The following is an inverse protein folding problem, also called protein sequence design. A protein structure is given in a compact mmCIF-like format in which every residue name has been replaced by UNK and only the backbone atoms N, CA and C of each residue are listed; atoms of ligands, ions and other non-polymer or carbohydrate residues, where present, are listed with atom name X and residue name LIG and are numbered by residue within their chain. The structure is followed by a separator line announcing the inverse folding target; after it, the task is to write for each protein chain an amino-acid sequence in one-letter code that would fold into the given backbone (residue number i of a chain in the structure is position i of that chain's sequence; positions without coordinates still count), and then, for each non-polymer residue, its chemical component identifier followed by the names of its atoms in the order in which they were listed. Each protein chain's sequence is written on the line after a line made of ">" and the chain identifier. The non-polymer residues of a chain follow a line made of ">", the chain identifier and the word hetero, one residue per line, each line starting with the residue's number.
data_IF_606508388867
#
_entry.id   IF_606508388867
#
_cell.length_a   1.000
_cell.length_b   1.000
_cell.length_c   1.000
_cell.angle_alpha   90.00
_cell.angle_beta   90.00
_cell.angle_gamma   90.00
#
_symmetry.space_group_name_H-M   'P 1'
#
loop_
_entity.id
_entity.type
_entity.pdbx_description
1 polymer ?
#
# COMPACT_ATOMS: atom_id res chain seq x y z
N UNK A 1 -4.60 4.52 -33.21
CA UNK A 1 -5.65 4.99 -32.27
C UNK A 1 -5.53 5.96 -31.63
N UNK A 2 -5.96 7.24 -31.33
CA UNK A 2 -5.78 8.05 -30.68
C UNK A 2 -6.41 8.11 -29.39
N UNK A 3 -5.56 7.49 -28.07
CA UNK A 3 -6.09 7.55 -26.68
C UNK A 3 -6.91 8.91 -26.25
N UNK A 4 -8.02 9.37 -25.97
CA UNK A 4 -8.80 10.41 -26.26
C UNK A 4 -9.08 10.46 -24.21
N UNK A 5 -9.31 9.35 -23.65
CA UNK A 5 -9.64 9.26 -22.51
C UNK A 5 -8.70 8.67 -21.54
N UNK A 6 -8.26 8.61 -20.33
CA UNK A 6 -7.80 8.15 -19.19
C UNK A 6 -7.99 8.62 -17.92
N UNK A 7 -8.00 7.24 -17.49
CA UNK A 7 -8.35 7.27 -15.86
C UNK A 7 -7.11 6.66 -14.80
N UNK A 8 -6.55 7.05 -13.85
CA UNK A 8 -5.63 6.76 -13.22
C UNK A 8 -6.20 6.23 -11.64
N UNK A 9 -5.93 5.27 -11.34
CA UNK A 9 -6.15 4.63 -10.38
C UNK A 9 -5.22 4.57 -9.21
N UNK A 10 -5.09 4.62 -8.03
CA UNK A 10 -3.91 4.07 -7.09
C UNK A 10 -4.82 3.44 -6.09
N UNK A 11 -3.72 2.82 -5.92
CA UNK A 11 -3.66 1.25 -5.04
C UNK A 11 -2.95 1.21 -3.94
N UNK A 12 -3.56 1.49 -2.56
CA UNK A 12 -3.36 2.37 -1.10
C UNK A 12 -3.36 0.45 -0.26
N UNK A 13 -2.32 0.10 -0.29
CA UNK A 13 -2.48 -0.66 0.79
C UNK A 13 -0.75 -1.38 0.76
N UNK A 14 -0.91 -2.19 1.62
CA UNK A 14 1.28 -2.99 2.09
C UNK A 14 0.37 -4.70 1.37
N UNK A 15 1.45 -5.05 0.83
CA UNK A 15 1.12 -6.17 0.11
C UNK A 15 0.15 -6.06 -0.94
N UNK A 16 -0.42 -5.00 -1.53
CA UNK A 16 -1.56 -5.05 -2.89
C UNK A 16 -0.22 -4.26 -3.87
N UNK A 17 -1.18 -5.26 -4.86
CA UNK A 17 -0.15 -4.82 -6.69
C UNK A 17 -1.07 -4.69 -7.50
N UNK A 18 -0.91 -4.28 -8.62
CA UNK A 18 -1.52 -4.70 -9.70
C UNK A 18 -0.25 -5.05 -10.92
N UNK A 19 -0.83 -6.11 -11.63
CA UNK A 19 -0.01 -6.71 -12.97
C UNK A 19 -1.06 -6.16 -13.77
N UNK A 20 -0.56 -5.88 -15.03
CA UNK A 20 -1.05 -5.75 -16.59
C UNK A 20 -0.39 -6.80 -17.14
N UNK A 21 -1.09 -7.23 -18.16
CA UNK A 21 -0.69 -8.59 -18.86
C UNK A 21 0.22 -7.58 -19.66
N UNK A 22 0.81 -7.86 -21.12
CA UNK A 22 1.44 -7.00 -22.15
C UNK A 22 0.76 -6.94 -23.11
N UNK A 23 -0.18 -7.21 -23.28
CA UNK A 23 -0.89 -6.60 -24.18
C UNK A 23 -2.24 -5.87 -23.88
N UNK A 24 -2.33 -5.64 -22.44
CA UNK A 24 -3.17 -5.17 -22.15
C UNK A 24 -4.51 -5.58 -22.02
N UNK A 25 -5.00 -6.48 -21.90
CA UNK A 25 -6.34 -7.16 -22.08
C UNK A 25 -6.39 -8.20 -21.31
N UNK A 26 -5.61 -8.43 -19.83
CA UNK A 26 -5.72 -8.64 -18.77
C UNK A 26 -5.51 -7.77 -17.63
N UNK A 27 -5.64 -7.75 -16.47
CA UNK A 27 -5.45 -6.73 -15.23
C UNK A 27 -5.79 -7.74 -14.39
N UNK A 28 -4.62 -8.21 -13.66
CA UNK A 28 -4.47 -9.48 -12.41
C UNK A 28 -4.50 -8.37 -10.99
N UNK A 29 -4.87 -8.59 -9.82
CA UNK A 29 -4.94 -7.82 -8.99
C UNK A 29 -4.53 -8.32 -7.51
N UNK A 30 -3.76 -8.15 -6.70
CA UNK A 30 -3.23 -8.77 -5.85
C UNK A 30 -3.79 -7.65 -4.54
N UNK A 31 -5.03 -8.40 -3.91
CA UNK A 31 -5.63 -7.12 -2.74
C UNK A 31 -5.71 -7.76 -1.39
N UNK A 32 -4.82 -8.59 -1.09
CA UNK A 32 -4.81 -9.10 0.05
C UNK A 32 -5.90 -10.41 0.15
N UNK A 33 -6.40 -11.03 -1.42
CA UNK A 33 -7.28 -12.39 -0.71
C UNK A 33 -6.01 -13.27 -1.25
N UNK A 34 -6.76 -14.48 -0.87
CA UNK A 34 -5.72 -15.97 -1.08
C UNK A 34 -5.34 -15.81 -2.53
N UNK A 35 -6.41 -15.56 -3.51
CA UNK A 35 -5.91 -15.42 -5.02
C UNK A 35 -5.93 -14.32 -5.31
N UNK A 36 -5.51 -14.46 -6.52
CA UNK A 36 -4.97 -13.25 -7.31
C UNK A 36 -6.67 -12.69 -8.13
N UNK A 37 -6.79 -11.62 -8.05
CA UNK A 37 -8.47 -11.29 -9.25
C UNK A 37 -7.78 -10.88 -10.54
N UNK A 38 -8.40 -11.85 -11.72
CA UNK A 38 -8.01 -11.52 -12.54
C UNK A 38 -10.06 -10.49 -13.46
N UNK A 39 -9.09 -9.73 -14.04
CA UNK A 39 -10.13 -8.82 -14.71
C UNK A 39 -9.90 -8.84 -16.29
N UNK A 40 -11.01 -9.47 -17.24
CA UNK A 40 -10.78 -9.50 -18.31
C UNK A 40 -11.27 -7.48 -18.71
N UNK A 41 -10.36 -7.33 -19.70
CA UNK A 41 -10.34 -5.84 -20.49
C UNK A 41 -11.47 -5.46 -21.48
N UNK A 42 -12.40 -4.94 -21.68
CA UNK A 42 -12.72 -4.71 -23.01
C UNK A 42 -12.05 -4.36 -24.51
N UNK A 43 -12.50 -4.64 -25.13
CA UNK A 43 -11.84 -4.35 -26.41
C UNK A 43 -11.31 -2.53 -27.07
N UNK A 44 -12.35 -1.99 -26.53
CA UNK A 44 -12.37 -0.44 -26.21
C UNK A 44 -11.47 0.31 -25.40
N UNK A 45 -10.77 -0.41 -24.40
CA UNK A 45 -9.72 0.08 -23.12
C UNK A 45 -8.64 -0.63 -23.04
N UNK A 46 -7.80 -0.04 -23.22
CA UNK A 46 -6.36 -0.52 -23.02
C UNK A 46 -5.59 -0.38 -21.41
N UNK A 47 -5.28 -1.10 -20.67
CA UNK A 47 -4.81 -0.96 -19.27
C UNK A 47 -3.20 -1.03 -19.33
N UNK A 48 -2.23 0.17 -18.79
CA UNK A 48 -1.34 0.19 -18.37
C UNK A 48 -0.89 -0.24 -17.15
N UNK A 49 0.07 -0.46 -16.34
CA UNK A 49 0.61 -0.41 -15.23
C UNK A 49 1.31 0.46 -15.42
N UNK A 50 1.69 1.90 -14.68
CA UNK A 50 2.72 2.58 -14.34
C UNK A 50 4.19 1.99 -13.54
N UNK A 51 3.30 1.88 -12.24
CA UNK A 51 3.63 1.50 -11.01
C UNK A 51 2.70 0.26 -10.34
N UNK A 52 3.30 -0.78 -9.65
CA UNK A 52 2.76 -1.34 -9.35
C UNK A 52 1.33 -1.15 -8.54
N UNK A 53 1.60 0.14 -7.97
CA UNK A 53 0.37 1.09 -6.89
C UNK A 53 -0.32 1.54 -8.15
N UNK A 54 -0.07 2.21 -9.28
CA UNK A 54 -0.86 3.36 -10.44
C UNK A 54 -1.08 2.28 -11.70
N UNK A 55 -2.23 2.28 -11.63
CA UNK A 55 -3.07 1.36 -12.88
C UNK A 55 -3.29 2.58 -13.56
N UNK A 56 -3.38 2.93 -15.28
CA UNK A 56 -3.98 3.58 -16.13
C UNK A 56 -4.74 3.02 -16.52
N UNK A 57 -6.10 3.04 -17.08
CA UNK A 57 -7.20 3.20 -17.94
C UNK A 57 -7.56 4.21 -18.98
N UNK A 58 -6.92 3.76 -20.80
CA UNK A 58 -6.77 4.36 -21.47
C UNK A 58 -7.63 3.63 -22.86
N UNK A 59 -8.38 4.77 -23.65
CA UNK A 59 -9.20 4.43 -24.26
C UNK A 59 -9.65 5.47 -25.58
N UNK A 60 -10.61 5.15 -26.32
CA UNK A 60 -11.46 6.02 -27.23
C UNK A 60 -12.82 6.62 -26.47
N UNK A 61 -13.57 5.41 -25.96
CA UNK A 61 -14.82 5.55 -25.45
C UNK A 61 -14.66 6.34 -23.91
N UNK A 62 -15.54 7.23 -23.55
CA UNK A 62 -15.83 7.60 -22.36
C UNK A 62 -16.21 6.88 -21.13
N UNK A 63 -17.35 6.31 -21.79
CA UNK A 63 -18.27 5.36 -20.75
C UNK A 63 -17.52 4.26 -20.55
N UNK A 64 -16.99 3.46 -21.25
CA UNK A 64 -16.41 2.27 -21.26
C UNK A 64 -15.42 2.33 -20.68
N UNK A 65 -14.76 3.27 -20.66
CA UNK A 65 -13.26 3.63 -19.67
C UNK A 65 -13.55 3.78 -18.06
N UNK A 66 -14.69 4.58 -18.02
CA UNK A 66 -15.42 4.56 -16.49
C UNK A 66 -15.90 3.57 -16.18
N UNK A 67 -16.41 3.00 -17.27
CA UNK A 67 -17.04 1.61 -16.06
C UNK A 67 -16.15 0.88 -15.51
N UNK A 68 -15.41 0.25 -17.22
CA UNK A 68 -13.97 -0.64 -16.61
C UNK A 68 -13.14 -0.32 -14.86
N UNK A 69 -12.96 1.43 -15.03
CA UNK A 69 -12.23 1.74 -14.07
C UNK A 69 -13.04 1.44 -12.72
N UNK A 70 -14.50 1.83 -12.41
CA UNK A 70 -15.33 1.32 -11.92
C UNK A 70 -15.91 0.11 -11.24
N UNK A 71 -15.33 -0.69 -11.57
CA UNK A 71 -15.45 -2.45 -12.18
C UNK A 71 -14.34 -2.31 -10.98
N UNK A 72 -13.11 -2.42 -11.73
CA UNK A 72 -11.87 -2.27 -10.80
C UNK A 72 -11.72 -1.55 -9.65
N UNK A 73 -12.58 -0.53 -8.84
CA UNK A 73 -12.48 0.51 -7.93
C UNK A 73 -13.12 -0.62 -6.85
N UNK A 74 -14.53 -1.29 -7.35
CA UNK A 74 -15.56 -1.95 -6.90
C UNK A 74 -14.93 -3.19 -6.54
N UNK A 75 -14.21 -3.85 -6.50
CA UNK A 75 -13.50 -5.13 -6.42
C UNK A 75 -12.82 -4.80 -5.07
N UNK A 76 -12.08 -3.89 -4.24
CA UNK A 76 -11.66 -2.90 -3.12
C UNK A 76 -11.62 -2.01 -3.05
N UNK A 77 -13.44 -1.58 -2.28
CA UNK A 77 -13.38 -0.43 -2.57
C UNK A 77 -12.61 0.72 -1.28
N UNK A 78 -12.13 1.98 -1.32
CA UNK A 78 -10.97 2.68 -0.55
C UNK A 78 -11.79 2.63 1.23
N UNK A 79 -10.86 2.23 2.26
CA UNK A 79 -11.89 2.09 3.23
C UNK A 79 -11.76 3.35 4.36
N UNK A 80 -12.96 3.57 4.75
CA UNK A 80 -13.07 5.18 5.45
C UNK A 80 -11.94 5.29 6.49
N UNK A 81 -11.24 4.64 7.33
CA UNK A 81 -10.49 4.75 8.21
C UNK A 81 -8.99 5.13 7.37
N UNK A 82 -8.28 3.70 7.24
CA UNK A 82 -6.86 3.54 6.71
C UNK A 82 -7.19 3.97 5.00
N UNK A 83 -7.74 4.27 4.89
CA UNK A 83 -7.44 4.83 3.06
C UNK A 83 -7.05 3.82 2.17
N UNK A 84 -7.14 2.29 2.84
CA UNK A 84 -6.96 1.26 1.95
C UNK A 84 -7.14 0.83 1.13
N UNK A 85 -7.68 0.58 -0.22
CA UNK A 85 -8.34 0.09 -1.18
C UNK A 85 -7.22 0.59 -2.54
N UNK A 86 -8.53 0.50 -3.75
CA UNK A 86 -8.13 0.70 -4.70
C UNK A 86 -9.15 2.40 -4.78
N UNK A 87 -8.50 3.46 -5.20
CA UNK A 87 -9.10 4.93 -5.83
C UNK A 87 -8.29 5.50 -6.43
N UNK A 88 -9.44 6.19 -7.28
CA UNK A 88 -8.57 7.29 -8.09
C UNK A 88 -7.81 8.26 -7.94
N UNK A 89 -6.79 8.76 -8.40
CA UNK A 89 -6.09 9.64 -8.28
C UNK A 89 -5.97 11.07 -7.86
N UNK A 90 -7.67 11.51 -7.79
CA UNK A 90 -7.74 12.62 -7.56
C UNK A 90 -9.00 12.92 -6.50
N UNK A 91 -8.75 11.34 -6.05
CA UNK A 91 -10.57 11.43 -4.76
C UNK A 91 -10.02 11.14 -3.38
N UNK A 92 -10.74 12.21 -3.26
CA UNK A 92 -10.81 12.81 -1.46
C UNK A 92 -11.60 12.28 -0.58
N UNK A 93 -10.84 11.01 -0.20
CA UNK A 93 -11.89 10.28 0.70
C UNK A 93 -11.89 11.06 2.09
N UNK A 94 -12.65 10.95 2.72
CA UNK A 94 -13.40 12.08 3.60
C UNK A 94 -12.39 10.72 5.34
N UNK A 95 -11.82 11.00 6.07
CA UNK A 95 -11.08 9.88 6.73
C UNK A 95 -11.90 10.07 7.41
N UNK A 96 -12.55 9.63 8.61
CA UNK A 96 -12.86 9.47 9.97
C UNK A 96 -11.91 9.18 10.78
N UNK A 97 -11.68 9.96 12.07
CA UNK A 97 -10.53 10.15 13.10
C UNK A 97 -10.74 8.30 13.79
N UNK A 98 -9.55 7.40 13.76
CA UNK A 98 -10.02 6.22 14.33
C UNK A 98 -9.53 6.03 15.77
N UNK A 99 -9.66 5.71 16.62
CA UNK A 99 -9.62 5.58 17.87
C UNK A 99 -7.90 6.26 17.47
N UNK A 100 -7.32 6.70 18.20
CA UNK A 100 -6.15 6.78 18.96
C UNK A 100 -5.76 6.20 19.91
N UNK A 101 -5.40 4.65 19.39
CA UNK A 101 -4.29 3.50 20.30
C UNK A 101 -2.89 4.35 19.73
N UNK A 102 -2.45 4.65 21.43
CA UNK A 102 -1.17 5.36 21.42
C UNK A 102 -0.31 3.87 21.44
N UNK A 103 0.37 4.06 20.93
CA UNK A 103 1.30 2.69 20.91
C UNK A 103 2.14 2.41 20.06
N UNK A 104 3.18 3.30 20.45
CA UNK A 104 4.78 3.52 20.27
C UNK A 104 5.18 4.21 21.41
N UNK A 105 5.48 3.50 22.01
CA UNK A 105 6.82 4.16 23.07
C UNK A 105 8.02 4.39 22.16
N UNK A 106 8.03 5.59 22.01
CA UNK A 106 9.28 5.75 21.52
C UNK A 106 10.34 6.38 22.41
N UNK A 107 10.95 5.29 22.50
CA UNK A 107 11.70 4.68 23.58
C UNK A 107 13.21 6.47 22.70
N UNK A 108 12.50 7.30 22.79
CA UNK A 108 13.69 8.34 22.78
C UNK A 108 14.97 8.09 23.66
N UNK A 109 16.09 7.37 23.11
CA UNK A 109 17.52 7.67 23.71
C UNK A 109 17.96 9.25 23.54
N UNK A 110 17.76 10.17 24.37
CA UNK A 110 18.27 11.34 24.42
C UNK A 110 19.44 11.00 24.30
N UNK A 111 20.37 12.42 23.90
CA UNK A 111 22.07 12.13 23.78
C UNK A 111 22.15 12.28 24.85
N UNK A 112 21.37 12.74 26.08
CA UNK A 112 22.26 12.60 27.32
C UNK A 112 22.24 11.21 28.20
N UNK A 113 20.99 9.90 27.55
CA UNK A 113 21.71 9.01 28.19
C UNK A 113 23.01 8.24 27.59
N UNK A 114 23.83 8.85 26.36
CA UNK A 114 24.77 8.37 25.17
C UNK A 114 25.60 8.65 26.44
N UNK A 115 25.65 10.06 27.16
CA UNK A 115 27.15 10.70 28.12
C UNK A 115 26.76 10.27 29.24
N UNK A 116 25.36 9.42 29.78
CA UNK A 116 25.76 8.61 31.06
C UNK A 116 25.74 7.58 31.00
N UNK A 117 26.45 6.54 29.91
CA UNK A 117 27.00 5.34 29.84
C UNK A 117 28.18 6.28 29.80
N UNK A 118 28.99 6.77 29.01
CA UNK A 118 30.54 7.29 28.69
C UNK A 118 31.00 7.36 30.43
N UNK A 119 30.00 8.19 31.13
CA UNK A 119 30.41 9.14 32.28
C UNK A 119 30.34 7.59 34.01
N UNK A 120 29.74 6.63 33.71
CA UNK A 120 29.32 5.92 34.85
C UNK A 120 30.42 4.66 34.68
N UNK A 121 31.51 4.48 33.03
CA UNK A 121 32.44 3.62 33.28
C UNK A 121 31.76 2.88 32.75
N UNK A 122 32.13 2.20 32.13
CA UNK A 122 31.59 0.62 31.78
C UNK A 122 31.80 -0.78 31.92
N UNK A 123 31.22 -0.55 33.15
CA UNK A 123 31.45 -2.22 34.49
C UNK A 123 30.48 -2.44 34.86
N UNK A 124 29.27 -1.96 33.77
CA UNK A 124 27.77 -2.69 33.49
C UNK A 124 27.25 -3.05 32.31
N UNK A 125 28.36 -3.13 30.92
CA UNK A 125 28.02 -3.55 30.16
C UNK A 125 28.45 -5.12 30.05
N UNK A 126 28.98 -5.53 30.65
CA UNK A 126 29.39 -7.08 30.90
C UNK A 126 28.29 -7.97 31.70
N UNK A 127 26.57 -7.29 32.21
CA UNK A 127 25.56 -8.37 32.44
C UNK A 127 24.57 -8.26 31.47
N UNK A 128 24.42 -7.07 30.59
CA UNK A 128 23.56 -6.96 29.89
C UNK A 128 23.79 -7.96 28.62
N UNK A 129 25.24 -8.45 28.37
CA UNK A 129 25.51 -9.84 27.57
C UNK A 129 25.24 -10.81 27.80
N UNK A 130 24.86 -10.96 29.17
CA UNK A 130 24.89 -12.47 29.78
C UNK A 130 23.16 -12.54 29.49
N UNK A 131 22.28 -11.68 29.72
CA UNK A 131 21.27 -11.43 29.89
C UNK A 131 19.95 -12.06 28.46
N UNK A 132 21.25 -11.17 27.76
CA UNK A 132 20.31 -11.55 26.51
C UNK A 132 20.92 -12.98 25.68
N UNK A 133 21.79 -13.81 25.98
CA UNK A 133 21.83 -15.32 25.75
C UNK A 133 21.06 -16.30 26.23
N UNK A 134 20.06 -15.98 26.79
CA UNK A 134 19.28 -16.76 27.92
C UNK A 134 17.85 -16.64 27.57
N UNK A 135 17.31 -16.28 26.59
CA UNK A 135 16.04 -15.94 26.04
C UNK A 135 15.99 -16.28 24.30
N UNK A 136 16.33 -17.55 24.17
CA UNK A 136 15.60 -18.64 22.55
C UNK A 136 14.66 -19.43 23.43
N UNK A 137 13.28 -18.74 22.25
CA UNK A 137 12.03 -19.63 22.62
C UNK A 137 12.25 -21.03 22.01
N UNK A 138 11.60 -22.15 22.83
CA UNK A 138 11.54 -23.10 22.36
C UNK A 138 9.88 -22.76 21.78
#
# INVERSE_FOLDING_TARGET
>A
MEAKFFRFLKIVGVGYKARAEAEGRMLYLKLGYSHEVELTVPPAVRVFCFKNNVVCCTGIDKDRVHQFAAAVRSCKPPEVYKGKGIMYVDEVIKKKQGKKSNGSHRIAITVRDITLLVLKGYSAAREFSKAVSSREPQ
#
